data_IF_028559009468
#
_entry.id   IF_028559009468
#
_cell.length_a   1.000
_cell.length_b   1.000
_cell.length_c   1.000
_cell.angle_alpha   90.00
_cell.angle_beta   90.00
_cell.angle_gamma   90.00
#
_symmetry.space_group_name_H-M   'P 1'
#
loop_
_entity.id
_entity.type
_entity.pdbx_description
1 polymer ?
#
# COMPACT_ATOMS: atom_id res chain seq x y z
N UNK A 1 -36.13 21.94 15.35
CA UNK A 1 -34.85 22.32 15.25
C UNK A 1 -34.15 23.45 14.68
N UNK A 2 -34.18 24.48 14.96
CA UNK A 2 -33.80 25.70 13.92
C UNK A 2 -32.36 25.19 12.90
N UNK A 3 -32.62 25.66 12.01
CA UNK A 3 -31.85 25.29 10.78
C UNK A 3 -30.32 25.88 10.87
N UNK A 4 -30.02 26.82 11.68
CA UNK A 4 -28.96 27.30 12.35
C UNK A 4 -28.44 26.28 13.44
N UNK A 5 -28.94 25.78 14.26
CA UNK A 5 -28.96 24.78 14.92
C UNK A 5 -28.00 23.70 14.60
N UNK A 6 -28.70 23.22 13.57
CA UNK A 6 -28.13 21.98 12.81
C UNK A 6 -26.90 22.21 12.03
N UNK A 7 -26.67 23.07 11.53
CA UNK A 7 -25.41 23.71 10.83
C UNK A 7 -24.69 24.08 11.87
N UNK A 8 -24.70 24.28 13.30
CA UNK A 8 -23.58 24.65 14.38
C UNK A 8 -23.05 23.17 14.92
N UNK A 9 -24.40 22.18 14.93
CA UNK A 9 -24.03 20.80 15.38
C UNK A 9 -23.38 20.15 14.24
N UNK A 10 -23.87 20.23 12.94
CA UNK A 10 -23.10 19.87 11.99
C UNK A 10 -21.56 21.02 11.90
N UNK A 11 -20.90 21.72 12.13
CA UNK A 11 -19.76 22.33 12.04
C UNK A 11 -18.81 21.42 13.30
N UNK A 12 -19.51 21.90 14.57
CA UNK A 12 -18.56 21.30 15.77
C UNK A 12 -18.70 19.78 15.72
N UNK A 13 -19.33 19.10 14.87
CA UNK A 13 -18.59 17.47 14.83
C UNK A 13 -17.89 17.29 13.51
N UNK A 14 -18.03 18.08 12.51
CA UNK A 14 -16.76 18.23 11.45
C UNK A 14 -15.75 18.36 12.51
N UNK A 15 -15.39 19.94 13.20
CA UNK A 15 -14.62 20.06 13.93
C UNK A 15 -14.08 19.19 14.92
N UNK A 16 -14.81 18.14 15.52
CA UNK A 16 -14.58 17.79 16.38
C UNK A 16 -13.68 16.00 15.31
N UNK A 17 -14.51 15.90 14.42
CA UNK A 17 -14.10 14.71 13.62
C UNK A 17 -12.43 14.85 13.10
N UNK A 18 -12.01 15.90 12.87
CA UNK A 18 -10.31 16.46 12.57
C UNK A 18 -9.59 16.04 13.97
N UNK A 19 -9.36 14.95 14.57
CA UNK A 19 -8.90 14.29 15.26
C UNK A 19 -7.38 14.40 14.32
N UNK A 20 -6.55 15.18 14.41
CA UNK A 20 -5.35 15.15 13.98
C UNK A 20 -4.79 13.62 13.49
N UNK A 21 -5.48 13.08 12.09
CA UNK A 21 -4.59 11.82 12.15
C UNK A 21 -2.82 12.23 11.18
N UNK A 22 -2.11 12.06 12.52
CA UNK A 22 -0.71 12.37 12.34
C UNK A 22 -0.51 10.99 11.34
N UNK A 23 -0.29 10.88 10.31
CA UNK A 23 0.54 10.07 9.44
C UNK A 23 1.71 9.78 9.30
N UNK A 24 1.90 8.68 10.68
CA UNK A 24 3.38 8.68 10.67
C UNK A 24 4.04 8.36 9.36
N UNK A 25 5.40 8.39 9.41
CA UNK A 25 6.43 8.03 8.16
C UNK A 25 6.79 6.64 8.41
N UNK A 26 6.02 5.70 7.82
CA UNK A 26 6.35 4.32 7.37
C UNK A 26 8.03 3.60 7.02
N UNK A 27 8.72 5.09 7.85
CA UNK A 27 9.71 4.12 8.17
C UNK A 27 9.70 2.89 9.39
N UNK A 28 9.97 2.00 8.59
CA UNK A 28 10.05 0.72 9.76
C UNK A 28 11.46 0.82 10.73
N UNK A 29 10.97 1.60 11.46
CA UNK A 29 11.89 1.38 13.09
C UNK A 29 11.16 0.06 13.72
N UNK A 30 12.82 -0.52 13.48
CA UNK A 30 12.73 -2.00 14.20
C UNK A 30 12.69 -1.80 15.97
N UNK A 31 11.93 -1.68 16.98
CA UNK A 31 12.54 -2.03 18.38
C UNK A 31 12.92 -3.07 18.84
N UNK A 32 12.91 -4.22 17.70
CA UNK A 32 13.61 -5.07 18.53
C UNK A 32 14.95 -5.66 18.22
N UNK A 33 15.33 -4.71 17.00
CA UNK A 33 16.89 -5.25 16.56
C UNK A 33 17.62 -3.83 17.35
N UNK A 34 18.82 -4.28 17.74
CA UNK A 34 19.79 -3.53 18.62
C UNK A 34 20.54 -2.35 17.98
N UNK A 35 20.29 -1.27 18.69
CA UNK A 35 20.66 -0.36 18.44
C UNK A 35 22.53 -0.05 18.71
N UNK A 36 23.16 0.29 17.94
CA UNK A 36 24.66 0.41 18.30
C UNK A 36 24.86 1.71 17.57
N UNK A 37 26.28 2.38 17.42
CA UNK A 37 27.11 3.43 17.28
C UNK A 37 27.67 3.14 15.74
N UNK A 38 26.96 3.49 14.75
CA UNK A 38 27.09 3.04 13.39
C UNK A 38 26.19 1.62 12.85
N UNK A 39 25.36 1.38 13.48
CA UNK A 39 24.32 0.48 13.48
C UNK A 39 22.49 0.85 13.96
N UNK A 40 22.03 2.24 13.50
CA UNK A 40 20.99 2.43 14.16
C UNK A 40 20.10 3.07 12.68
N UNK A 41 20.30 3.30 11.73
CA UNK A 41 19.84 3.22 10.87
C UNK A 41 18.64 2.58 10.53
N UNK A 42 17.53 3.73 9.80
CA UNK A 42 16.20 2.77 10.18
C UNK A 42 15.97 1.65 8.38
N UNK A 43 15.15 0.81 8.50
CA UNK A 43 14.67 -0.09 7.59
C UNK A 43 14.34 0.58 5.90
N UNK A 44 15.00 1.11 5.48
CA UNK A 44 14.16 1.96 3.45
C UNK A 44 14.26 0.93 2.78
N UNK A 45 13.08 1.13 2.28
CA UNK A 45 12.77 0.30 0.75
C UNK A 45 13.25 1.48 -0.33
N UNK A 46 13.82 0.98 -1.06
CA UNK A 46 14.71 1.57 -1.90
C UNK A 46 14.35 1.04 -3.54
N UNK A 47 14.57 1.85 -4.54
CA UNK A 47 14.52 1.18 -5.91
C UNK A 47 15.30 1.49 -6.12
N UNK A 48 15.83 0.07 -7.25
CA UNK A 48 17.57 -0.21 -7.63
C UNK A 48 16.79 -0.48 -9.48
N UNK A 49 16.54 0.50 -10.44
CA UNK A 49 16.17 0.67 -11.50
C UNK A 49 18.00 0.22 -12.36
N UNK A 50 17.49 -0.32 -13.09
CA UNK A 50 18.83 -1.36 -14.17
C UNK A 50 18.41 -0.69 -15.44
N UNK A 51 20.26 -0.16 -15.64
CA UNK A 51 20.66 0.51 -17.02
C UNK A 51 21.62 -0.27 -17.46
N UNK A 52 21.09 -0.77 -19.17
CA UNK A 52 21.58 -1.24 -19.87
C UNK A 52 22.19 -0.09 -20.89
N UNK A 53 23.24 0.01 -21.05
CA UNK A 53 23.93 1.09 -22.38
C UNK A 53 23.05 2.39 -22.35
N UNK A 54 22.91 3.09 -20.82
CA UNK A 54 22.57 4.35 -20.66
C UNK A 54 20.84 4.39 -20.84
N UNK A 55 19.87 2.90 -21.14
CA UNK A 55 19.01 2.79 -21.31
C UNK A 55 18.04 2.07 -19.81
N UNK A 56 16.90 2.74 -19.27
CA UNK A 56 16.37 1.92 -17.80
C UNK A 56 15.60 1.27 -18.29
N UNK A 57 15.87 -0.36 -18.04
CA UNK A 57 15.26 -1.56 -18.83
C UNK A 57 14.11 -2.40 -17.70
N UNK A 58 14.66 -2.27 -16.49
CA UNK A 58 13.95 -2.43 -15.06
C UNK A 58 14.17 -1.93 -14.05
N UNK A 59 13.29 -2.42 -13.08
CA UNK A 59 13.35 -2.13 -11.85
C UNK A 59 13.33 -2.81 -10.55
N UNK A 60 13.90 -2.88 -9.72
CA UNK A 60 13.14 -3.80 -8.41
C UNK A 60 13.22 -2.66 -6.68
N UNK A 61 12.74 -4.21 -5.95
CA UNK A 61 12.86 -3.13 -5.39
C UNK A 61 13.70 -4.07 -3.98
N UNK A 62 14.73 -3.13 -3.46
CA UNK A 62 15.34 -3.53 -2.32
C UNK A 62 15.33 -2.81 -1.14
N UNK A 63 15.97 -3.70 0.21
CA UNK A 63 16.03 -2.88 1.70
C UNK A 63 17.42 -2.42 1.81
N UNK A 64 16.88 -0.99 2.51
CA UNK A 64 18.80 -0.80 3.09
C UNK A 64 19.07 -1.39 4.07
N UNK A 65 20.65 -1.32 4.28
CA UNK A 65 20.63 -2.31 5.95
C UNK A 65 21.12 -0.84 7.07
N UNK A 66 20.69 -1.45 8.33
CA UNK A 66 20.91 -0.36 9.29
C UNK A 66 22.24 0.18 9.51
N UNK A 67 23.00 -0.36 8.68
CA UNK A 67 24.32 0.43 8.87
C UNK A 67 24.51 1.14 8.01
N UNK A 68 25.89 1.24 7.44
CA UNK A 68 26.30 2.33 6.21
C UNK A 68 25.78 3.37 6.31
N UNK A 69 26.50 4.59 4.98
CA UNK A 69 25.10 6.22 4.86
C UNK A 69 23.88 5.30 4.93
N UNK A 70 22.40 6.40 5.29
CA UNK A 70 21.59 6.85 5.42
C UNK A 70 20.58 6.78 3.92
N UNK A 71 20.09 5.74 3.46
CA UNK A 71 18.96 5.81 1.77
C UNK A 71 18.19 6.42 1.94
N UNK A 72 17.90 7.26 3.01
CA UNK A 72 16.32 8.11 3.17
C UNK A 72 16.69 9.34 2.01
N UNK A 73 15.34 9.27 1.54
CA UNK A 73 15.25 10.69 0.80
C UNK A 73 15.80 11.26 -0.54
N UNK A 74 16.60 10.28 -1.21
CA UNK A 74 17.46 10.41 -1.68
C UNK A 74 16.60 10.73 -3.69
N UNK A 75 16.59 11.65 -4.45
CA UNK A 75 16.10 11.85 -5.24
C UNK A 75 16.54 10.60 -6.71
N UNK A 76 15.81 10.39 -7.67
CA UNK A 76 15.82 9.43 -8.73
C UNK A 76 17.12 10.12 -9.66
N UNK A 77 17.59 11.73 -9.37
CA UNK A 77 19.28 11.72 -9.65
C UNK A 77 20.14 11.06 -9.11
N UNK A 78 20.11 10.70 -8.30
CA UNK A 78 21.20 9.69 -8.42
C UNK A 78 22.23 9.06 -8.93
N UNK A 79 23.98 8.93 -8.70
CA UNK A 79 24.17 8.89 -9.55
C UNK A 79 24.48 7.65 -10.23
N UNK A 80 24.55 6.71 -11.32
CA UNK A 80 24.51 6.01 -12.12
C UNK A 80 25.98 5.16 -11.36
N UNK A 81 25.67 4.16 -10.76
CA UNK A 81 27.19 3.46 -10.44
C UNK A 81 27.07 2.10 -11.24
N UNK A 82 28.04 1.83 -12.11
CA UNK A 82 28.48 0.40 -12.69
C UNK A 82 28.48 -0.63 -11.95
N UNK A 83 28.08 -2.15 -12.07
CA UNK A 83 27.64 -3.63 -11.43
C UNK A 83 28.98 -4.26 -11.49
N UNK A 84 29.70 -4.75 -10.77
CA UNK A 84 30.35 -6.06 -10.78
C UNK A 84 30.11 -7.24 -10.18
N UNK A 85 30.46 -8.02 -10.61
CA UNK A 85 30.17 -9.51 -9.50
C UNK A 85 31.29 -9.52 -9.06
N UNK A 86 31.06 -9.78 -7.91
CA UNK A 86 32.53 -10.91 -6.82
C UNK A 86 32.57 -11.59 -7.06
N UNK A 87 34.28 -11.63 -6.84
CA UNK A 87 34.60 -13.23 -7.33
C UNK A 87 35.46 -13.06 -5.58
N UNK A 88 35.55 -13.71 -4.70
CA UNK A 88 34.49 -15.07 -4.43
C UNK A 88 32.67 -14.06 -4.02
N UNK A 89 32.32 -14.78 -4.72
CA UNK A 89 30.41 -14.26 -4.65
C UNK A 89 30.07 -14.09 -3.25
N UNK A 90 30.74 -14.38 -2.48
CA UNK A 90 30.00 -14.37 -0.73
C UNK A 90 30.91 -13.08 -0.37
N UNK A 91 31.72 -12.71 -1.08
CA UNK A 91 32.55 -11.29 -0.62
C UNK A 91 32.87 -11.82 1.10
N UNK A 92 33.23 -12.72 1.43
CA UNK A 92 33.51 -12.89 2.76
C UNK A 92 35.38 -12.48 2.56
N UNK A 93 36.09 -12.70 1.82
CA UNK A 93 37.42 -12.22 1.66
C UNK A 93 37.35 -11.30 0.43
N UNK A 94 38.87 -11.01 0.32
CA UNK A 94 38.82 -9.86 -0.73
C UNK A 94 38.79 -9.74 -2.00
N UNK A 95 38.03 -9.52 -2.75
CA UNK A 95 37.46 -9.71 -4.20
C UNK A 95 38.74 -10.14 -4.98
N UNK A 96 38.67 -10.60 -5.94
CA UNK A 96 39.59 -10.35 -6.34
C UNK A 96 39.71 -9.61 -8.27
N UNK A 97 38.74 -9.07 -8.11
CA UNK A 97 38.25 -8.00 -9.18
C UNK A 97 38.93 -7.00 -8.21
N UNK A 98 39.52 -6.10 -9.02
CA UNK A 98 39.56 -4.41 -8.94
C UNK A 98 38.73 -3.52 -8.96
N UNK A 99 38.08 -3.32 -7.78
CA UNK A 99 36.79 -2.37 -7.91
C UNK A 99 38.12 -0.89 -8.05
N UNK A 100 37.51 -0.01 -8.83
CA UNK A 100 37.28 1.81 -8.45
C UNK A 100 35.97 2.08 -8.73
N UNK A 101 35.58 1.79 -7.74
CA UNK A 101 34.15 2.93 -7.39
C UNK A 101 32.63 1.86 -8.22
N UNK A 102 32.74 0.48 -8.50
CA UNK A 102 32.03 0.02 -8.86
C UNK A 102 30.89 -0.42 -7.60
N UNK A 103 29.55 -0.59 -7.98
CA UNK A 103 28.73 -1.05 -7.29
C UNK A 103 29.16 -3.00 -7.22
N UNK A 104 29.45 -3.76 -6.04
CA UNK A 104 29.62 -4.53 -5.84
C UNK A 104 28.55 -5.67 -5.33
N UNK A 105 28.50 -6.82 -6.44
CA UNK A 105 26.98 -7.88 -5.97
C UNK A 105 27.50 -9.21 -5.50
N UNK A 106 26.83 -9.27 -4.13
CA UNK A 106 27.41 -10.60 -3.91
C UNK A 106 26.00 -11.69 -3.15
N UNK A 107 26.34 -12.81 -2.87
CA UNK A 107 25.56 -13.54 -2.32
C UNK A 107 25.35 -13.41 -1.03
N UNK A 108 24.19 -13.94 -0.19
CA UNK A 108 24.12 -13.87 1.22
C UNK A 108 24.72 -15.54 1.64
N UNK A 109 25.45 -15.50 2.65
CA UNK A 109 25.98 -16.82 3.11
C UNK A 109 27.06 -16.38 3.95
N UNK A 110 27.56 -17.53 4.24
CA UNK A 110 28.91 -17.75 4.89
C UNK A 110 29.57 -16.75 6.15
N UNK A 111 29.38 -15.19 5.94
CA UNK A 111 30.03 -14.18 6.76
C UNK A 111 28.47 -13.18 7.04
N UNK A 112 29.08 -12.42 8.21
CA UNK A 112 27.85 -11.69 8.71
C UNK A 112 28.10 -10.50 7.80
N UNK A 113 26.97 -9.56 7.31
CA UNK A 113 26.21 -8.51 6.46
C UNK A 113 27.23 -7.56 6.92
N UNK A 114 27.50 -7.57 7.89
CA UNK A 114 29.33 -6.02 7.96
C UNK A 114 30.18 -6.30 7.86
N UNK A 115 30.63 -8.38 8.03
CA UNK A 115 31.72 -8.53 7.26
C UNK A 115 31.85 -8.11 5.87
N UNK A 116 30.67 -8.50 5.02
CA UNK A 116 30.70 -8.18 3.68
C UNK A 116 30.80 -6.77 3.02
N UNK A 117 30.49 -5.83 3.71
CA UNK A 117 30.39 -4.87 3.71
C UNK A 117 31.48 -4.01 4.14
N UNK A 118 32.34 -4.01 5.35
CA UNK A 118 33.63 -3.63 4.87
C UNK A 118 34.86 -3.97 4.41
N UNK A 119 34.80 -5.65 3.89
CA UNK A 119 35.49 -6.29 2.44
C UNK A 119 35.35 -5.75 1.50
N UNK A 120 33.65 -5.23 1.04
CA UNK A 120 33.57 -4.49 -0.07
C UNK A 120 34.21 -3.35 -0.09
N UNK A 121 34.20 -2.20 0.69
CA UNK A 121 34.49 -0.92 1.15
C UNK A 121 36.13 -0.66 0.99
N UNK A 122 36.67 -1.72 1.78
CA UNK A 122 38.61 -1.98 1.66
C UNK A 122 38.79 -2.16 0.22
N UNK A 123 38.00 -2.86 -0.45
CA UNK A 123 38.10 -3.55 -1.85
C UNK A 123 38.26 -2.28 -2.95
N UNK A 124 37.29 -1.18 -2.57
CA UNK A 124 37.40 0.35 -3.23
C UNK A 124 35.74 0.29 -3.93
N UNK A 125 34.28 -0.73 -3.42
CA UNK A 125 33.34 -0.48 -3.81
C UNK A 125 32.85 0.93 -3.28
N UNK A 126 31.61 1.09 -4.56
CA UNK A 126 31.01 2.73 -4.22
C UNK A 126 29.62 1.68 -3.19
N UNK A 127 29.41 0.90 -3.64
CA UNK A 127 28.14 0.21 -3.11
C UNK A 127 28.22 -1.02 -2.82
N UNK A 128 27.58 -2.08 -1.96
CA UNK A 128 26.62 -3.06 -2.10
C UNK A 128 25.69 -3.77 -1.66
N UNK A 129 25.72 -4.72 -3.19
CA UNK A 129 24.34 -5.37 -3.43
C UNK A 129 24.26 -6.64 -2.69
N UNK A 130 23.40 -7.03 -2.03
CA UNK A 130 23.56 -8.48 -1.45
C UNK A 130 22.01 -8.68 -2.31
N UNK A 131 22.35 -10.21 -2.78
CA UNK A 131 21.03 -11.34 -3.11
C UNK A 131 20.94 -12.00 -1.96
N UNK A 132 19.75 -11.98 -2.05
CA UNK A 132 19.22 -13.15 -0.84
C UNK A 132 19.14 -14.36 -1.21
N UNK A 133 19.02 -15.22 -0.65
CA UNK A 133 18.79 -16.44 -0.70
C UNK A 133 17.09 -17.30 -0.94
N UNK A 134 16.16 -16.01 -0.38
CA UNK A 134 15.19 -16.50 -0.34
C UNK A 134 14.01 -15.17 -1.09
N UNK A 135 12.98 -15.27 -1.90
CA UNK A 135 12.20 -14.46 -2.67
C UNK A 135 12.00 -12.65 -2.11
N UNK A 136 11.77 -13.40 -0.69
CA UNK A 136 11.18 -11.99 0.73
C UNK A 136 12.43 -11.08 0.45
N UNK A 137 12.08 -9.66 1.14
CA UNK A 137 13.05 -9.22 1.48
C UNK A 137 13.51 -9.48 3.17
N UNK A 138 15.02 -9.23 3.52
CA UNK A 138 15.00 -9.26 5.08
C UNK A 138 16.26 -8.55 5.39
N UNK A 139 15.61 -8.21 6.88
CA UNK A 139 16.33 -7.12 7.11
C UNK A 139 17.59 -7.40 7.96
N UNK A 140 18.64 -6.53 7.18
CA UNK A 140 20.43 -6.71 7.40
C UNK A 140 20.28 -5.79 8.82
N UNK A 141 20.25 -6.35 9.74
CA UNK A 141 20.96 -6.08 11.49
C UNK A 141 22.33 -6.64 11.57
N UNK A 142 22.83 -5.86 12.97
CA UNK A 142 23.89 -6.01 12.84
C UNK A 142 24.42 -7.11 14.30
N UNK A 143 25.51 -7.88 14.17
CA UNK A 143 25.29 -8.82 15.05
C UNK A 143 25.60 -8.33 16.56
N UNK A 144 25.59 -9.12 18.01
CA UNK A 144 25.54 -8.85 18.94
C UNK A 144 26.95 -8.62 19.59
N UNK A 145 27.67 -9.05 18.78
CA UNK A 145 29.35 -9.20 19.21
C UNK A 145 30.37 -8.02 18.38
N UNK A 146 29.30 -7.19 17.60
CA UNK A 146 30.05 -6.32 17.05
C UNK A 146 29.71 -4.61 17.78
N UNK A 147 30.88 -4.20 18.41
CA UNK A 147 30.42 -3.12 19.31
C UNK A 147 30.74 -1.49 18.74
N UNK A 148 31.54 -1.58 17.72
CA UNK A 148 31.62 -0.29 16.47
C UNK A 148 31.28 -0.82 15.31
N UNK A 149 30.68 -0.20 14.29
CA UNK A 149 30.45 -0.57 13.16
C UNK A 149 30.21 0.62 11.96
N UNK A 150 31.55 0.82 11.76
CA UNK A 150 31.96 1.71 10.36
C UNK A 150 31.64 1.17 9.18
N UNK A 151 31.05 1.46 8.28
CA UNK A 151 31.09 0.76 6.61
C UNK A 151 30.22 2.60 6.23
N UNK A 152 31.50 3.10 5.29
CA UNK A 152 31.11 4.20 4.50
C UNK A 152 30.08 3.97 3.29
N UNK A 153 30.19 2.83 3.26
CA UNK A 153 29.08 2.62 1.72
C UNK A 153 27.98 2.14 1.68
N UNK A 154 26.81 2.48 0.89
CA UNK A 154 25.56 2.22 0.86
C UNK A 154 25.11 0.70 0.98
N UNK A 155 24.35 -0.50 1.69
CA UNK A 155 24.42 -1.51 1.64
C UNK A 155 22.62 -1.62 0.96
N UNK A 156 22.88 -2.48 -0.08
CA UNK A 156 21.21 -2.87 -0.23
C UNK A 156 21.14 -4.14 -0.44
N UNK A 157 19.87 -4.89 -0.09
CA UNK A 157 19.30 -6.66 -0.62
C UNK A 157 18.23 -6.17 -1.58
N UNK A 158 18.11 -7.13 -2.44
CA UNK A 158 17.87 -7.52 -2.99
C UNK A 158 17.11 -8.76 -3.08
N UNK A 159 15.71 -9.40 -3.26
CA UNK A 159 15.48 -10.44 -3.29
C UNK A 159 15.84 -11.47 -4.80
N UNK A 160 16.05 -12.84 -4.67
CA UNK A 160 16.81 -13.96 -4.85
C UNK A 160 16.15 -13.82 -6.74
N UNK A 161 15.58 -13.55 -6.67
CA UNK A 161 14.14 -13.34 -8.36
C UNK A 161 15.11 -11.85 -8.66
N UNK A 162 15.30 -11.37 -8.36
CA UNK A 162 15.87 -9.94 -8.77
C UNK A 162 17.14 -10.01 -8.56
N UNK A 163 17.88 -10.48 -8.04
CA UNK A 163 19.45 -10.71 -8.14
C UNK A 163 19.97 -12.07 -8.83
N UNK A 164 18.78 -12.69 -9.37
CA UNK A 164 19.16 -13.68 -10.54
C UNK A 164 18.64 -12.89 -11.95
N UNK A 165 17.98 -12.16 -12.13
CA UNK A 165 17.37 -11.18 -13.20
C UNK A 165 19.01 -10.27 -13.00
N UNK A 166 19.24 -9.83 -12.03
CA UNK A 166 20.54 -8.48 -12.49
C UNK A 166 21.66 -9.38 -13.01
N UNK A 167 21.98 -10.39 -12.74
CA UNK A 167 22.98 -11.26 -13.09
C UNK A 167 23.08 -12.01 -14.58
N UNK A 168 21.74 -12.11 -15.23
CA UNK A 168 21.88 -12.52 -16.45
C UNK A 168 21.83 -11.39 -17.10
N UNK A 169 21.54 -10.20 -16.83
CA UNK A 169 21.52 -8.76 -17.45
C UNK A 169 22.95 -8.22 -17.39
N UNK A 170 23.91 -8.92 -16.47
CA UNK A 170 25.51 -8.83 -16.54
C UNK A 170 26.24 -9.50 -17.52
N UNK A 171 25.34 -10.99 -17.90
CA UNK A 171 25.86 -11.62 -18.72
C UNK A 171 25.89 -11.62 -20.02
N UNK A 172 25.03 -11.24 -20.57
CA UNK A 172 24.29 -10.63 -21.53
C UNK A 172 24.80 -8.99 -22.53
N UNK A 173 25.25 -8.25 -21.51
CA UNK A 173 25.28 -7.02 -21.94
C UNK A 173 27.07 -6.71 -20.43
N UNK A 174 27.88 -5.89 -21.49
CA UNK A 174 28.59 -5.34 -21.37
C UNK A 174 29.11 -4.41 -19.87
N UNK A 175 28.05 -3.42 -20.34
CA UNK A 175 27.52 -2.16 -19.24
C UNK A 175 26.50 -2.20 -18.65
N UNK A 176 26.44 -2.57 -17.34
CA UNK A 176 25.31 -2.67 -16.70
C UNK A 176 25.19 -1.68 -15.61
N UNK A 177 24.79 -0.69 -15.66
CA UNK A 177 24.44 0.34 -13.93
C UNK A 177 23.52 0.41 -12.94
N UNK A 178 23.23 0.12 -12.35
CA UNK A 178 22.21 0.75 -11.42
C UNK A 178 22.10 2.01 -10.76
N UNK A 179 21.52 2.39 -10.28
CA UNK A 179 21.72 3.68 -9.32
C UNK A 179 20.42 3.21 -7.85
N UNK A 180 20.25 3.83 -7.11
CA UNK A 180 19.67 3.58 -5.78
C UNK A 180 19.34 4.35 -5.37
N UNK A 181 17.75 4.73 -4.81
CA UNK A 181 17.23 5.51 -4.56
C UNK A 181 15.67 5.30 -3.80
N UNK A 182 15.37 6.55 -2.47
CA UNK A 182 14.36 5.96 -1.88
C UNK A 182 13.02 7.23 -2.18
N UNK A 183 12.22 6.68 -3.58
CA UNK A 183 11.23 8.12 -3.27
C UNK A 183 10.68 8.23 -2.09
N UNK A 184 10.39 10.26 -2.13
CA UNK A 184 10.07 10.69 -1.02
C UNK A 184 8.66 10.24 -0.68
N UNK A 185 7.78 9.50 0.25
CA UNK A 185 6.49 9.16 -0.10
C UNK A 185 5.59 10.29 0.81
N UNK A 186 4.74 11.08 0.00
CA UNK A 186 3.87 11.87 1.06
C UNK A 186 3.42 11.91 1.81
N UNK A 187 2.94 11.83 2.98
CA UNK A 187 2.53 11.59 4.42
C UNK A 187 0.94 11.27 4.05
N UNK A 188 0.41 12.13 2.91
CA UNK A 188 -0.96 11.97 2.68
C UNK A 188 -1.14 11.36 1.13
N UNK A 189 -1.50 10.73 0.92
CA UNK A 189 -1.85 10.43 -0.45
C UNK A 189 -3.04 11.03 -0.76
N UNK A 190 -3.25 11.92 -2.08
CA UNK A 190 -4.12 12.71 -2.69
C UNK A 190 -5.44 11.57 -2.78
N UNK A 191 -5.07 10.13 -3.19
CA UNK A 191 -6.11 9.68 -3.64
C UNK A 191 -7.17 9.27 -1.97
N UNK A 192 -6.36 9.09 -1.09
CA UNK A 192 -6.47 8.58 0.30
C UNK A 192 -7.78 9.91 0.91
N UNK A 193 -7.61 11.01 0.61
CA UNK A 193 -8.27 12.51 1.03
C UNK A 193 -10.05 12.15 -0.31
N UNK A 194 -9.33 12.01 -1.56
CA UNK A 194 -10.49 11.67 -2.23
C UNK A 194 -11.34 10.73 -2.12
N UNK A 195 -11.19 9.24 -1.22
CA UNK A 195 -11.75 8.32 -0.89
C UNK A 195 -12.47 8.70 0.55
N UNK A 196 -11.76 9.59 0.64
CA UNK A 196 -12.30 9.97 2.36
C UNK A 196 -12.96 11.08 2.04
N UNK A 197 -13.22 11.54 1.15
CA UNK A 197 -14.30 12.89 1.09
C UNK A 197 -15.30 12.36 0.29
N UNK A 198 -15.08 11.33 -0.58
CA UNK A 198 -16.43 10.44 -1.40
C UNK A 198 -17.57 9.81 -0.56
N UNK A 199 -16.49 9.10 0.80
CA UNK A 199 -17.04 8.25 1.61
C UNK A 199 -17.81 9.15 2.61
N UNK A 200 -17.37 10.19 2.55
CA UNK A 200 -17.85 11.28 3.94
C UNK A 200 -19.46 12.15 3.07
N UNK A 201 -19.18 12.30 1.66
CA UNK A 201 -19.97 12.98 0.99
C UNK A 201 -21.06 11.71 0.52
N UNK A 202 -21.00 10.79 0.39
CA UNK A 202 -21.86 9.56 0.40
C UNK A 202 -22.51 9.15 1.36
N UNK A 203 -22.49 9.43 2.23
CA UNK A 203 -22.70 9.08 3.99
C UNK A 203 -23.94 10.30 4.08
N UNK A 204 -23.35 11.37 3.76
CA UNK A 204 -24.15 12.64 4.18
C UNK A 204 -25.45 12.33 3.24
N UNK A 205 -24.71 12.44 1.68
CA UNK A 205 -26.06 12.31 0.31
C UNK A 205 -27.30 11.28 1.10
N UNK A 206 -26.66 9.90 1.30
CA UNK A 206 -27.59 9.02 1.96
C UNK A 206 -28.14 9.37 3.35
N UNK A 207 -28.22 9.60 4.48
CA UNK A 207 -28.35 10.27 5.25
C UNK A 207 -29.60 11.62 4.98
N UNK A 208 -29.02 12.03 4.12
CA UNK A 208 -30.26 14.00 3.87
C UNK A 208 -31.16 13.17 3.07
N UNK A 209 -30.98 12.38 2.35
CA UNK A 209 -32.11 11.43 1.21
C UNK A 209 -32.66 10.83 2.38
N UNK A 210 -32.48 9.93 3.07
CA UNK A 210 -33.52 8.98 3.71
C UNK A 210 -33.62 10.03 5.10
N UNK A 211 -33.80 10.75 5.24
CA UNK A 211 -34.17 11.76 6.37
C UNK A 211 -35.56 12.15 5.58
N UNK A 212 -35.31 13.29 4.31
CA UNK A 212 -36.09 13.70 3.59
C UNK A 212 -37.14 12.89 2.98
N UNK A 213 -36.71 11.81 2.58
CA UNK A 213 -37.99 10.47 2.21
C UNK A 213 -38.57 9.96 3.30
N UNK A 214 -38.44 9.85 4.75
CA UNK A 214 -38.77 9.64 5.77
C UNK A 214 -40.19 10.67 6.64
N UNK A 215 -40.09 11.70 5.63
CA UNK A 215 -40.38 13.12 6.04
C UNK A 215 -41.98 13.18 5.22
N UNK A 216 -41.46 12.97 3.83
CA UNK A 216 -42.15 12.99 2.94
C UNK A 216 -43.29 11.50 3.21
N UNK A 217 -42.73 10.74 3.22
CA UNK A 217 -43.98 9.47 4.02
C UNK A 217 -44.56 9.88 5.11
N UNK A 218 -44.02 10.51 6.13
CA UNK A 218 -45.23 10.72 7.57
C UNK A 218 -45.66 11.92 7.03
N UNK A 219 -45.96 13.21 6.21
CA UNK A 219 -46.75 14.24 5.33
C UNK A 219 -47.67 13.38 4.60
N UNK A 220 -47.13 12.45 3.92
CA UNK A 220 -48.15 11.28 3.17
C UNK A 220 -49.60 10.59 4.44
N UNK A 221 -49.15 10.09 5.08
CA UNK A 221 -49.33 9.12 5.85
C UNK A 221 -50.50 10.31 7.08
N UNK A 222 -49.87 11.49 7.19
CA UNK A 222 -50.67 12.62 7.75
C UNK A 222 -52.18 12.84 7.08
N UNK A 223 -51.78 13.32 5.74
CA UNK A 223 -52.73 13.50 5.10
C UNK A 223 -53.60 12.50 4.68
N UNK A 224 -53.08 11.46 4.81
CA UNK A 224 -53.97 10.19 4.76
C UNK A 224 -54.73 9.77 5.53
N UNK A 225 -54.50 9.98 6.93
CA UNK A 225 -55.32 10.01 8.47
C UNK A 225 -56.38 11.31 8.21
N UNK A 226 -55.75 12.31 7.34
CA UNK A 226 -56.75 13.17 7.59
C UNK A 226 -58.31 13.24 6.40
N UNK A 227 -57.86 12.58 4.70
CA UNK A 227 -58.62 11.89 4.05
C UNK A 227 -59.83 10.96 4.85
N UNK A 228 -58.66 10.12 5.14
CA UNK A 228 -59.76 8.71 5.60
C UNK A 228 -60.56 8.95 7.05
N UNK A 229 -60.26 10.22 7.83
CA UNK A 229 -61.18 10.78 8.94
C UNK A 229 -62.45 11.03 8.08
N UNK A 230 -62.03 11.83 6.95
CA UNK A 230 -63.36 12.30 5.83
C UNK A 230 -64.22 11.12 5.27
N UNK A 231 -63.62 9.95 4.81
CA UNK A 231 -63.44 8.72 4.10
C UNK A 231 -63.98 7.22 5.38
N UNK A 232 -64.43 7.68 6.42
CA UNK A 232 -64.42 6.63 7.52
C UNK A 232 -66.72 6.72 7.45
N UNK A 233 -66.68 7.09 5.93
CA UNK A 233 -67.99 6.06 4.95
C UNK A 233 -67.58 5.62 3.78
N UNK A 234 -66.82 4.56 3.54
CA UNK A 234 -67.38 3.33 3.22
C UNK A 234 -65.72 2.52 3.05
N UNK A 235 -65.67 1.41 3.32
CA UNK A 235 -65.34 -0.10 2.68
C UNK A 235 -63.35 0.25 2.77
N UNK A 236 -63.25 -1.07 3.47
CA UNK A 236 -61.90 -2.34 2.96
C UNK A 236 -61.37 -1.96 1.92
N UNK A 237 -60.08 -2.21 1.56
CA UNK A 237 -59.28 -3.22 0.86
C UNK A 237 -58.04 -3.06 0.95
N UNK A 238 -57.23 -3.49 1.17
CA UNK A 238 -55.34 -4.16 1.19
C UNK A 238 -55.10 -3.54 -0.23
N UNK A 239 -53.72 -2.94 -0.22
CA UNK A 239 -52.90 -2.96 -1.17
C UNK A 239 -51.75 -3.07 0.09
N UNK A 240 -51.01 -4.82 -0.58
CA UNK A 240 -49.26 -4.97 -0.36
C UNK A 240 -48.68 -4.06 -1.00
N UNK A 241 -47.92 -2.73 -0.78
CA UNK A 241 -46.80 -2.74 -1.38
C UNK A 241 -45.22 -3.51 -0.82
N UNK A 242 -44.71 -3.84 -1.66
CA UNK A 242 -43.43 -3.76 -1.78
C UNK A 242 -42.23 -3.37 -0.54
N UNK A 243 -42.48 -4.66 0.17
CA UNK A 243 -41.94 -4.54 1.54
C UNK A 243 -41.39 -6.04 1.20
N UNK A 244 -40.09 -6.30 1.13
CA UNK A 244 -39.00 -7.32 1.14
C UNK A 244 -39.07 -7.52 2.87
N UNK A 245 -39.43 -8.24 3.46
CA UNK A 245 -39.36 -8.87 4.69
C UNK A 245 -38.12 -9.64 4.63
N UNK A 246 -37.51 -8.71 5.68
CA UNK A 246 -35.94 -9.03 6.08
C UNK A 246 -36.07 -10.52 6.96
N UNK A 247 -36.32 -11.74 6.26
CA UNK A 247 -36.51 -12.87 6.71
C UNK A 247 -35.39 -13.49 7.18
N UNK A 248 -35.68 -14.10 8.24
CA UNK A 248 -33.86 -14.96 9.32
C UNK A 248 -33.20 -16.24 8.12
N UNK A 249 -33.90 -16.27 7.22
CA UNK A 249 -33.29 -17.24 6.17
C UNK A 249 -32.23 -16.42 5.21
N UNK A 250 -33.01 -15.18 4.94
CA UNK A 250 -31.64 -14.46 3.73
C UNK A 250 -30.61 -13.35 4.98
N UNK A 251 -30.43 -13.72 5.82
CA UNK A 251 -29.77 -13.38 7.29
C UNK A 251 -28.81 -14.22 7.08
N UNK A 252 -29.34 -15.51 7.14
CA UNK A 252 -28.14 -16.91 7.30
C UNK A 252 -27.37 -17.05 6.06
N UNK A 253 -27.97 -16.80 4.62
CA UNK A 253 -27.95 -17.18 3.39
C UNK A 253 -26.76 -16.07 2.93
N UNK A 254 -26.98 -14.59 3.56
CA UNK A 254 -25.71 -13.64 3.46
C UNK A 254 -24.49 -13.59 4.09
N UNK A 255 -24.75 -14.35 5.57
CA UNK A 255 -23.34 -14.42 6.06
C UNK A 255 -22.61 -15.40 5.34
N UNK A 256 -23.17 -16.77 5.15
CA UNK A 256 -23.03 -17.79 4.71
C UNK A 256 -22.02 -17.22 3.63
N UNK A 257 -22.45 -16.72 2.10
CA UNK A 257 -22.33 -16.43 1.13
C UNK A 257 -20.86 -15.13 1.23
N UNK A 258 -21.56 -14.25 2.22
CA UNK A 258 -20.31 -13.18 2.84
C UNK A 258 -18.81 -13.59 3.06
N UNK A 259 -19.16 -14.96 4.38
CA UNK A 259 -18.07 -15.39 4.96
C UNK A 259 -17.36 -16.71 3.70
N UNK A 260 -17.80 -17.04 2.70
CA UNK A 260 -17.05 -17.77 1.26
C UNK A 260 -16.92 -17.05 0.38
N UNK A 261 -17.22 -15.73 0.42
CA UNK A 261 -16.64 -14.59 -0.60
C UNK A 261 -15.19 -14.60 -0.18
N UNK A 262 -15.18 -14.18 1.63
CA UNK A 262 -13.99 -13.60 1.99
C UNK A 262 -12.88 -14.81 2.51
N UNK A 263 -13.27 -16.28 2.42
CA UNK A 263 -12.46 -17.31 2.32
C UNK A 263 -11.53 -17.34 0.66
N UNK A 264 -12.65 -17.07 -0.48
CA UNK A 264 -12.23 -17.33 -1.64
C UNK A 264 -11.51 -15.44 -1.68
N UNK A 265 -11.77 -14.72 -2.11
CA UNK A 265 -10.80 -14.14 -1.86
C UNK A 265 -9.17 -13.88 -1.16
N UNK A 266 -9.00 -14.22 0.30
CA UNK A 266 -8.02 -14.49 0.74
C UNK A 266 -7.34 -16.06 0.15
N UNK A 267 -7.75 -16.89 0.17
CA UNK A 267 -6.55 -18.09 -0.70
C UNK A 267 -6.80 -17.86 -1.87
N UNK A 268 -7.67 -17.48 -2.91
CA UNK A 268 -7.32 -16.99 -4.53
C UNK A 268 -7.23 -15.53 -4.49
N UNK A 269 -6.23 -15.32 -3.86
CA UNK A 269 -6.17 -13.73 -3.84
C UNK A 269 -5.16 -13.74 -5.54
N UNK A 270 -5.93 -14.36 -6.33
CA UNK A 270 -5.02 -14.34 -7.76
C UNK A 270 -5.45 -12.81 -8.50
N UNK A 271 -4.77 -12.30 -9.53
CA UNK A 271 -5.25 -11.33 -9.84
C UNK A 271 -6.52 -11.10 -11.35
N UNK A 272 -6.48 -12.45 -11.64
CA UNK A 272 -7.96 -13.06 -12.47
C UNK A 272 -9.49 -12.41 -11.65
N UNK A 273 -8.82 -12.90 -10.46
CA UNK A 273 -10.53 -13.12 -9.74
C UNK A 273 -11.09 -11.56 -9.37
N UNK A 274 -9.53 -10.52 -8.74
CA UNK A 274 -9.87 -9.12 -8.76
C UNK A 274 -10.56 -8.84 -10.13
N UNK A 275 -9.89 -8.74 -11.17
CA UNK A 275 -10.18 -8.26 -12.49
C UNK A 275 -11.78 -8.66 -12.66
N UNK A 276 -12.55 -9.45 -12.44
CA UNK A 276 -13.65 -10.58 -12.35
C UNK A 276 -14.41 -9.37 -11.85
N UNK A 277 -14.36 -9.65 -10.42
CA UNK A 277 -15.07 -8.75 -9.40
C UNK A 277 -15.21 -7.08 -9.48
N UNK A 278 -13.61 -6.67 -10.14
CA UNK A 278 -14.42 -5.20 -10.62
C UNK A 278 -15.16 -5.15 -11.80
N UNK A 279 -15.13 -6.14 -12.80
CA UNK A 279 -16.35 -5.95 -13.80
C UNK A 279 -17.73 -6.20 -13.39
N UNK A 280 -17.98 -7.08 -12.50
CA UNK A 280 -19.23 -7.47 -11.84
C UNK A 280 -19.63 -6.09 -11.29
N UNK A 281 -18.81 -5.66 -10.39
CA UNK A 281 -18.69 -4.13 -9.41
C UNK A 281 -19.06 -3.16 -10.67
N UNK A 282 -18.95 -2.67 -11.57
CA UNK A 282 -19.12 -1.99 -12.53
C UNK A 282 -20.37 -2.55 -13.24
N UNK A 283 -20.45 -3.14 -13.56
CA UNK A 283 -22.27 -3.97 -14.34
C UNK A 283 -22.83 -3.28 -13.36
N UNK A 284 -22.77 -3.83 -11.86
CA UNK A 284 -23.56 -3.24 -10.93
C UNK A 284 -24.17 -1.67 -10.65
N UNK A 285 -23.05 -1.35 -10.81
CA UNK A 285 -23.06 0.03 -10.53
C UNK A 285 -23.77 0.78 -11.82
N UNK A 286 -23.68 0.13 -13.60
CA UNK A 286 -24.37 0.83 -13.98
C UNK A 286 -25.74 0.31 -13.55
N UNK A 287 -26.06 -0.92 -13.86
CA UNK A 287 -27.78 -1.20 -13.37
C UNK A 287 -28.47 -0.17 -12.24
N UNK A 288 -27.65 -0.06 -11.46
CA UNK A 288 -27.90 0.84 -10.27
C UNK A 288 -28.13 2.88 -10.49
N UNK A 289 -27.05 3.01 -11.03
CA UNK A 289 -26.88 4.31 -12.08
C UNK A 289 -28.45 4.56 -12.73
N UNK A 290 -28.73 3.36 -13.84
CA UNK A 290 -29.31 3.86 -14.58
C UNK A 290 -31.30 3.84 -13.48
N UNK A 291 -31.26 2.71 -12.48
CA UNK A 291 -32.63 2.71 -11.92
C UNK A 291 -32.94 4.22 -11.83
N UNK A 292 -31.71 4.92 -10.39
CA UNK A 292 -31.60 6.12 -10.28
C UNK A 292 -31.88 7.31 -10.76
N UNK A 293 -31.24 7.00 -12.35
CA UNK A 293 -31.49 8.28 -13.46
C UNK A 293 -33.20 7.78 -13.84
N UNK A 294 -33.77 7.14 -13.98
CA UNK A 294 -35.25 6.40 -14.65
C UNK A 294 -36.14 7.04 -13.54
N UNK A 295 -35.59 6.87 -11.90
CA UNK A 295 -36.43 7.80 -11.01
C UNK A 295 -36.45 9.04 -10.88
N UNK A 296 -34.98 9.63 -11.08
CA UNK A 296 -35.05 11.03 -11.10
C UNK A 296 -35.68 11.96 -12.57
N UNK A 297 -35.64 11.14 -13.71
CA UNK A 297 -35.66 11.52 -15.17
C UNK A 297 -37.45 11.59 -15.16
N UNK A 298 -38.11 10.57 -14.58
CA UNK A 298 -39.83 10.62 -14.33
C UNK A 298 -40.48 11.31 -13.64
#
# INVERSE_FOLDING_TARGET
MDLRTVLLYSHFALFLSTSLVFAGDIVHQDDIAPKKPGCDNNFVLVKVPIWLDGVEVTQFVGIGARFGPTLESQEKRADQIIVSLADPPDCCSTPRNKLTGEAILVHRGNCSFVTKAKVAEAAGASALLIINNQTDLFKMVCEKNETVVDVGIPVVMLPQDAGGSLKVSMKNSSHVSIQIYSPKRPLVDVAEVFLWLMAVGTVLCASYWSAWSAREAAIEHDKLLKDGFDEHLTSDTHHSSGLIEINTASAIFFVVFASCFLVMLYKLMSYWFIEILVVVFCIGGVEGLQTCLVAILA
#
